data_IF_392288473052
#
_entry.id   IF_392288473052
#
_cell.length_a   1.000
_cell.length_b   1.000
_cell.length_c   1.000
_cell.angle_alpha   90.00
_cell.angle_beta   90.00
_cell.angle_gamma   90.00
#
_symmetry.space_group_name_H-M   'P 1'
#
loop_
_entity.id
_entity.type
_entity.pdbx_description
1 polymer ?
#
# COMPACT_ATOMS: atom_id res chain seq x y z
N UNK A 1 3.81 3.06 -15.08
CA UNK A 1 2.94 1.75 -14.48
C UNK A 1 2.49 1.10 -13.46
N UNK A 2 2.71 1.33 -12.29
CA UNK A 2 2.84 1.45 -10.97
C UNK A 2 1.22 2.57 -10.65
N UNK A 3 0.94 3.28 -10.81
CA UNK A 3 0.16 3.82 -10.89
C UNK A 3 -1.55 4.23 -11.55
N UNK A 4 -1.31 2.96 -12.72
CA UNK A 4 -2.89 2.64 -13.75
C UNK A 4 -2.88 1.41 -14.00
N UNK A 5 -2.02 0.58 -13.54
CA UNK A 5 -2.07 -1.09 -14.00
C UNK A 5 -2.09 -1.88 -12.33
N UNK A 6 -2.55 -2.75 -12.40
CA UNK A 6 -2.36 -4.33 -11.77
C UNK A 6 -0.72 -4.46 -11.38
N UNK A 7 -0.32 -4.72 -10.46
CA UNK A 7 1.16 -5.44 -10.55
C UNK A 7 0.90 -7.14 -9.77
N UNK A 8 2.16 -7.65 -10.39
CA UNK A 8 2.31 -9.61 -9.71
C UNK A 8 3.65 -9.48 -9.62
N UNK A 9 3.69 -9.44 -8.34
CA UNK A 9 4.86 -9.57 -7.69
C UNK A 9 5.65 -11.21 -7.24
N UNK A 10 6.13 -11.94 -7.82
CA UNK A 10 6.68 -13.25 -7.08
C UNK A 10 7.56 -13.05 -6.17
N UNK A 11 7.36 -13.20 -4.45
CA UNK A 11 7.48 -12.80 -3.62
C UNK A 11 8.73 -14.32 -3.14
N UNK A 12 8.52 -15.26 -3.74
CA UNK A 12 9.07 -16.41 -3.01
C UNK A 12 8.59 -18.05 -3.87
N UNK A 13 9.67 -18.93 -4.44
CA UNK A 13 9.45 -19.76 -4.88
C UNK A 13 10.13 -20.69 -3.72
N UNK A 14 9.72 -21.72 -3.65
CA UNK A 14 10.05 -22.73 -2.50
C UNK A 14 10.08 -24.38 -3.37
N UNK A 15 10.81 -25.13 -3.59
CA UNK A 15 10.29 -26.56 -3.89
C UNK A 15 12.05 -27.25 -4.03
N UNK A 16 11.55 -28.56 -4.54
CA UNK A 16 12.82 -29.24 -4.36
C UNK A 16 13.64 -29.67 -3.00
N UNK A 17 14.90 -30.76 -2.63
CA UNK A 17 15.47 -30.64 -1.27
C UNK A 17 16.43 -29.21 -1.00
N UNK A 18 15.39 -28.76 -0.24
CA UNK A 18 17.00 -27.38 0.56
C UNK A 18 17.44 -28.05 1.93
N UNK A 19 17.69 -29.15 1.78
CA UNK A 19 18.67 -29.41 2.93
C UNK A 19 20.32 -29.32 2.71
N UNK A 20 21.27 -30.45 3.59
CA UNK A 20 22.25 -30.20 2.79
C UNK A 20 22.97 -31.31 2.19
N UNK A 21 23.84 -31.06 1.24
CA UNK A 21 24.17 -32.27 -0.07
C UNK A 21 23.07 -32.25 -1.12
N UNK A 22 23.42 -32.80 -1.54
CA UNK A 22 22.90 -33.60 -2.83
C UNK A 22 21.67 -34.58 -2.54
N UNK A 23 20.20 -34.22 -3.62
CA UNK A 23 19.20 -35.22 -3.43
C UNK A 23 18.89 -35.61 -5.20
N UNK A 24 18.65 -36.46 -5.44
CA UNK A 24 18.22 -37.11 -7.10
C UNK A 24 16.81 -37.32 -7.10
N UNK A 25 16.02 -37.22 -6.26
CA UNK A 25 14.68 -37.17 -6.55
C UNK A 25 13.76 -36.43 -6.84
N UNK A 26 12.95 -36.67 -7.72
CA UNK A 26 11.76 -34.95 -8.03
C UNK A 26 11.41 -34.56 -7.42
N UNK A 27 11.25 -33.15 -7.03
CA UNK A 27 10.21 -32.43 -5.94
C UNK A 27 9.10 -32.93 -6.23
N UNK A 28 8.18 -33.25 -5.19
CA UNK A 28 6.95 -33.38 -5.63
C UNK A 28 5.49 -32.92 -5.46
N UNK A 29 6.27 -31.43 -5.16
CA UNK A 29 5.87 -29.87 -4.28
C UNK A 29 6.62 -28.72 -5.00
N UNK A 30 5.82 -27.72 -5.80
CA UNK A 30 6.58 -26.73 -5.42
C UNK A 30 5.43 -25.37 -5.00
N UNK A 31 6.10 -24.63 -4.11
CA UNK A 31 4.98 -23.45 -3.97
C UNK A 31 5.66 -21.85 -4.39
N UNK A 32 5.12 -21.33 -5.26
CA UNK A 32 4.84 -19.67 -5.09
C UNK A 32 4.15 -18.84 -4.28
N UNK A 33 4.81 -17.89 -3.64
CA UNK A 33 4.26 -16.66 -3.14
C UNK A 33 4.39 -15.84 -4.01
N UNK A 34 2.79 -14.88 -4.07
CA UNK A 34 2.64 -14.19 -4.94
C UNK A 34 1.86 -13.00 -4.08
N UNK A 35 2.17 -11.44 -4.37
CA UNK A 35 1.76 -10.38 -3.74
C UNK A 35 0.94 -9.89 -5.48
N UNK A 36 -0.55 -9.44 -5.09
CA UNK A 36 -0.93 -8.64 -6.17
C UNK A 36 -1.10 -7.62 -5.45
N UNK A 37 -0.92 -6.02 -6.69
CA UNK A 37 -1.39 -4.96 -6.40
C UNK A 37 -2.51 -4.44 -7.40
N UNK A 38 -3.85 -4.39 -6.76
CA UNK A 38 -4.87 -3.86 -7.28
C UNK A 38 -5.00 -2.75 -7.76
N UNK A 39 -5.57 -2.51 -8.67
CA UNK A 39 -5.91 -0.63 -9.09
C UNK A 39 -7.58 -0.45 -8.54
N UNK A 40 -7.67 0.82 -8.33
CA UNK A 40 -9.58 0.71 -8.56
C UNK A 40 -10.18 0.31 -9.28
N UNK A 41 -11.54 0.22 -9.04
CA UNK A 41 -12.41 -0.67 -9.67
C UNK A 41 -11.96 -2.10 -9.85
N UNK A 42 -11.40 -2.90 -8.75
CA UNK A 42 -10.62 -4.16 -9.34
C UNK A 42 -11.30 -4.32 -7.95
N UNK A 43 -11.21 -5.99 -7.47
CA UNK A 43 -11.80 -6.30 -6.70
C UNK A 43 -10.44 -7.93 -5.97
N UNK A 44 -10.27 -7.81 -4.83
CA UNK A 44 -9.19 -8.94 -4.41
C UNK A 44 -10.03 -10.78 -4.85
N UNK A 45 -11.55 -10.61 -5.01
CA UNK A 45 -12.21 -11.44 -5.63
C UNK A 45 -12.06 -12.16 -7.26
N UNK A 46 -12.07 -10.91 -7.44
CA UNK A 46 -12.39 -10.96 -9.13
C UNK A 46 -10.51 -10.99 -9.43
N UNK A 47 -9.51 -10.50 -8.94
CA UNK A 47 -8.16 -10.62 -9.17
C UNK A 47 -7.85 -12.53 -9.03
N UNK A 48 -8.23 -12.91 -8.02
CA UNK A 48 -8.17 -14.46 -7.32
C UNK A 48 -8.97 -14.65 -8.81
N UNK A 49 -10.51 -15.17 -9.33
CA UNK A 49 -10.90 -15.59 -10.35
C UNK A 49 -10.11 -15.63 -11.91
N UNK A 50 -9.41 -14.05 -11.90
CA UNK A 50 -8.75 -14.04 -13.19
C UNK A 50 -7.18 -14.37 -13.31
N UNK A 51 -6.90 -14.62 -11.85
CA UNK A 51 -5.48 -15.63 -11.78
C UNK A 51 -5.88 -17.00 -12.14
N UNK A 52 -6.82 -17.99 -11.74
CA UNK A 52 -7.76 -19.36 -11.76
C UNK A 52 -7.84 -19.33 -13.20
N UNK A 53 -7.96 -18.28 -13.80
CA UNK A 53 -8.64 -18.47 -15.89
C UNK A 53 -7.56 -18.27 -16.27
N UNK A 54 -6.84 -17.52 -15.45
CA UNK A 54 -5.30 -17.38 -16.68
C UNK A 54 -4.74 -19.02 -16.41
N UNK A 55 -4.25 -19.10 -15.32
CA UNK A 55 -3.55 -20.97 -15.91
C UNK A 55 -4.36 -21.43 -16.04
N UNK A 56 -5.73 -22.11 -16.22
CA UNK A 56 -6.74 -23.16 -16.61
C UNK A 56 -6.55 -22.28 -18.51
N UNK A 57 -6.36 -21.47 -18.59
CA UNK A 57 -6.45 -21.02 -20.05
C UNK A 57 -4.99 -21.39 -20.49
N UNK A 58 -4.03 -21.56 -19.76
CA UNK A 58 -2.54 -21.82 -19.76
C UNK A 58 -2.28 -23.62 -20.05
N UNK A 59 -3.06 -24.59 -19.46
CA UNK A 59 -3.11 -25.67 -19.57
C UNK A 59 -2.37 -26.23 -17.86
N UNK A 60 -2.67 -25.59 -16.89
CA UNK A 60 -2.07 -25.57 -15.09
C UNK A 60 -3.28 -24.85 -13.93
N UNK A 61 -4.82 -25.90 -14.83
CA UNK A 61 -5.83 -25.82 -13.83
C UNK A 61 -5.46 -26.88 -12.38
N UNK A 62 -4.55 -27.74 -12.84
CA UNK A 62 -4.44 -28.56 -11.56
C UNK A 62 -3.50 -27.92 -10.44
N UNK A 63 -2.98 -26.62 -11.31
CA UNK A 63 -2.29 -26.17 -9.35
C UNK A 63 -3.02 -25.51 -8.81
N UNK A 64 -3.37 -25.64 -7.67
CA UNK A 64 -3.66 -25.36 -6.02
C UNK A 64 -3.60 -23.58 -5.90
N UNK A 65 -4.56 -23.13 -6.03
CA UNK A 65 -4.21 -21.61 -5.94
C UNK A 65 -4.98 -21.41 -4.30
N UNK A 66 -4.64 -20.59 -3.15
CA UNK A 66 -4.69 -20.09 -2.21
C UNK A 66 -4.91 -19.03 -1.73
N UNK A 67 -6.04 -18.43 -2.00
CA UNK A 67 -5.50 -16.94 -0.92
C UNK A 67 -5.26 -16.43 -0.04
N UNK A 68 -4.59 -16.12 1.06
CA UNK A 68 -4.19 -16.12 2.51
C UNK A 68 -4.50 -15.34 2.94
N UNK A 69 -5.24 -14.01 2.31
CA UNK A 69 -5.31 -12.67 2.52
C UNK A 69 -5.72 -11.82 1.55
N UNK A 70 -6.53 -10.62 1.86
CA UNK A 70 -6.21 -9.79 0.69
C UNK A 70 -7.52 -8.96 0.85
N UNK A 71 -7.83 -7.68 0.37
CA UNK A 71 -8.56 -6.97 0.30
C UNK A 71 -8.58 -5.48 -1.20
N UNK A 72 -10.20 -4.93 -1.16
CA UNK A 72 -9.90 -4.42 -2.16
C UNK A 72 -9.39 -2.75 -2.30
N UNK A 73 -8.94 -2.62 -3.59
CA UNK A 73 -8.47 -1.10 -3.30
C UNK A 73 -9.08 -0.02 -2.55
N UNK A 74 -8.74 0.97 -1.93
CA UNK A 74 -9.16 2.28 -1.50
C UNK A 74 -9.06 3.51 -2.36
N UNK A 75 -9.99 4.34 -2.20
CA UNK A 75 -9.89 5.39 -3.54
C UNK A 75 -10.98 6.69 -2.64
N UNK A 76 -10.16 7.92 -2.45
CA UNK A 76 -10.50 9.01 -1.94
C UNK A 76 -10.27 10.19 -2.80
N UNK A 77 -11.69 10.74 -3.28
CA UNK A 77 -11.97 12.05 -4.33
C UNK A 77 -10.38 13.04 -4.27
N UNK A 78 -10.60 13.86 -4.97
CA UNK A 78 -8.83 14.91 -4.67
C UNK A 78 -9.19 15.98 -3.78
N UNK A 79 -10.98 16.18 -4.03
CA UNK A 79 -11.75 17.42 -3.86
C UNK A 79 -12.05 17.09 -2.52
N UNK A 80 -12.12 15.74 -2.01
CA UNK A 80 -12.85 15.33 -0.32
C UNK A 80 -12.17 16.46 0.39
N UNK A 81 -12.68 16.68 1.36
CA UNK A 81 -12.59 17.84 2.63
C UNK A 81 -11.08 17.45 3.42
N UNK A 82 -11.25 16.34 3.81
CA UNK A 82 -9.64 15.55 4.22
C UNK A 82 -8.67 16.25 3.61
N UNK A 83 -8.82 16.37 2.35
CA UNK A 83 -7.71 16.53 1.16
C UNK A 83 -7.35 17.40 1.17
N UNK A 84 -8.49 18.46 1.21
CA UNK A 84 -8.32 19.69 1.40
C UNK A 84 -7.46 20.49 2.36
N UNK A 85 -8.04 19.75 3.36
CA UNK A 85 -7.48 20.38 4.50
C UNK A 85 -6.00 19.90 4.73
N UNK A 86 -5.57 18.12 4.33
CA UNK A 86 -4.08 17.96 4.07
C UNK A 86 -3.39 19.29 3.48
N UNK A 87 -3.83 19.27 1.99
CA UNK A 87 -3.48 20.87 1.41
C UNK A 87 -3.14 21.95 1.63
N UNK A 88 -4.19 22.23 2.97
CA UNK A 88 -3.95 23.18 4.07
C UNK A 88 -2.87 23.72 4.61
N UNK A 89 -2.56 22.29 5.72
CA UNK A 89 -1.56 22.42 6.45
C UNK A 89 -0.40 21.98 5.55
N UNK A 90 0.08 21.28 4.89
CA UNK A 90 1.62 21.19 3.99
C UNK A 90 1.66 22.64 3.65
N UNK A 91 0.90 23.56 3.16
CA UNK A 91 1.44 24.79 2.43
C UNK A 91 1.64 25.49 3.71
N UNK A 92 0.81 25.88 4.63
CA UNK A 92 1.05 26.32 5.98
C UNK A 92 2.41 26.12 6.41
N UNK A 93 2.79 24.80 6.34
CA UNK A 93 3.60 24.52 6.42
C UNK A 93 5.79 24.83 5.75
N UNK A 94 5.00 25.24 4.78
CA UNK A 94 5.57 26.03 3.60
C UNK A 94 6.29 24.98 2.61
N UNK A 95 5.12 23.96 2.53
CA UNK A 95 5.69 22.42 1.68
C UNK A 95 4.10 22.97 0.35
N UNK A 96 5.00 23.00 -0.85
CA UNK A 96 3.81 22.80 -1.91
C UNK A 96 3.67 21.33 -2.18
N UNK A 97 2.74 20.49 -1.49
CA UNK A 97 2.46 19.12 -2.14
C UNK A 97 2.29 18.77 -3.47
N UNK A 98 2.86 17.59 -3.79
CA UNK A 98 2.77 17.32 -5.03
C UNK A 98 1.63 16.09 -4.92
N UNK A 99 0.58 16.08 -5.21
CA UNK A 99 -0.74 14.97 -5.04
C UNK A 99 -0.50 14.04 -6.48
N UNK A 100 0.29 12.59 -6.29
CA UNK A 100 -0.25 11.76 -6.80
C UNK A 100 -1.47 11.31 -6.91
N UNK A 101 -1.78 10.32 -8.20
CA UNK A 101 -2.82 9.83 -8.31
C UNK A 101 -3.11 8.45 -7.37
N UNK A 102 -2.41 7.90 -7.30
CA UNK A 102 -2.00 6.14 -6.52
C UNK A 102 -0.51 6.27 -5.92
N UNK A 103 -0.98 5.68 -4.88
CA UNK A 103 0.34 4.79 -4.00
C UNK A 103 0.46 3.38 -4.40
N UNK A 104 1.21 2.74 -4.49
CA UNK A 104 0.99 1.29 -4.60
C UNK A 104 1.79 0.85 -2.85
N UNK A 105 0.93 1.00 -2.05
CA UNK A 105 1.35 0.55 -0.66
C UNK A 105 0.23 0.19 -0.50
N UNK A 106 -0.02 -0.48 0.65
CA UNK A 106 -0.91 -1.59 1.02
C UNK A 106 -1.41 -0.82 2.53
N UNK A 107 -2.79 -0.69 2.73
CA UNK A 107 -2.87 -0.52 3.63
C UNK A 107 -4.52 -0.47 4.38
N UNK A 108 -5.17 -0.94 5.13
CA UNK A 108 -6.29 -1.67 5.31
C UNK A 108 -7.26 -0.28 5.31
N UNK A 109 -7.19 0.38 4.37
CA UNK A 109 -8.30 1.71 4.04
C UNK A 109 -9.56 1.67 3.81
N UNK A 110 -9.85 0.46 3.01
CA UNK A 110 -10.96 -0.45 2.81
C UNK A 110 -11.93 -0.21 4.20
N UNK A 111 -11.44 -0.64 5.21
CA UNK A 111 -12.77 -0.24 6.66
C UNK A 111 -13.15 0.70 6.60
N UNK A 112 -12.62 2.08 6.01
CA UNK A 112 -13.42 3.55 6.44
C UNK A 112 -14.07 3.49 5.33
N UNK A 113 -13.66 2.74 3.31
CA UNK A 113 -13.68 3.77 2.27
C UNK A 113 -15.12 3.08 1.69
N UNK A 114 -15.28 1.77 2.57
CA UNK A 114 -15.93 0.41 2.23
C UNK A 114 -17.12 0.72 3.23
N UNK A 115 -18.15 -0.57 3.22
CA UNK A 115 -19.69 -0.21 3.64
C UNK A 115 -19.15 -0.72 5.02
N UNK A 116 -19.79 -0.32 6.20
CA UNK A 116 -20.92 0.69 5.84
C UNK A 116 -20.65 2.31 5.63
N UNK A 117 -19.28 2.25 6.19
CA UNK A 117 -18.66 3.63 6.45
C UNK A 117 -18.71 4.94 5.29
N UNK A 118 -18.30 4.41 4.22
CA UNK A 118 -18.11 5.25 3.15
C UNK A 118 -17.92 6.49 3.46
N UNK A 119 -16.16 6.54 4.19
CA UNK A 119 -15.80 7.43 4.63
C UNK A 119 -14.44 8.13 3.79
N UNK A 120 -14.49 9.65 2.86
CA UNK A 120 -12.69 9.48 2.62
C UNK A 120 -11.89 9.04 3.97
N UNK A 121 -10.75 8.58 3.51
CA UNK A 121 -9.65 8.59 4.08
C UNK A 121 -8.59 8.45 3.12
N UNK A 122 -7.25 8.47 3.99
CA UNK A 122 -6.24 9.17 3.33
C UNK A 122 -4.87 9.00 4.57
N UNK A 123 -3.26 8.77 4.31
CA UNK A 123 -2.57 9.52 4.87
C UNK A 123 -2.19 10.87 5.45
N UNK A 124 -1.48 11.40 6.31
CA UNK A 124 -1.06 12.59 6.81
C UNK A 124 0.17 12.06 7.58
N UNK A 125 0.92 13.59 7.08
CA UNK A 125 1.85 14.44 8.25
C UNK A 125 3.00 14.37 7.66
N UNK A 126 3.78 15.53 8.08
CA UNK A 126 4.80 15.91 7.95
C UNK A 126 6.58 15.69 8.03
N UNK A 127 6.43 14.55 9.33
CA UNK A 127 7.47 13.31 9.55
C UNK A 127 8.26 13.22 8.07
N UNK A 128 9.65 13.35 8.59
CA UNK A 128 10.67 12.82 7.37
C UNK A 128 11.02 11.26 7.91
N UNK A 129 11.55 10.51 7.08
CA UNK A 129 12.49 9.17 7.66
C UNK A 129 12.32 8.91 5.89
N UNK A 130 13.43 7.80 5.86
CA UNK A 130 13.70 7.01 4.79
C UNK A 130 14.11 5.46 5.12
N UNK A 131 13.57 4.38 4.07
CA UNK A 131 14.41 3.21 4.52
C UNK A 131 13.35 2.10 4.55
N UNK A 132 12.04 2.37 4.42
CA UNK A 132 10.63 1.47 4.83
C UNK A 132 11.35 0.17 4.78
N UNK A 133 10.91 -0.43 5.84
CA UNK A 133 11.28 -2.26 5.74
C UNK A 133 12.79 -2.28 5.36
N UNK A 134 13.39 -1.63 5.61
CA UNK A 134 15.09 -2.23 5.23
C UNK A 134 15.81 -1.69 6.79
N UNK A 135 16.64 -2.68 7.40
CA UNK A 135 17.44 -2.78 8.33
C UNK A 135 17.72 -1.32 8.66
N UNK A 136 17.86 -0.22 8.19
CA UNK A 136 18.68 1.07 8.44
C UNK A 136 17.21 2.18 8.47
N UNK A 137 16.21 1.39 8.09
CA UNK A 137 14.91 2.39 8.20
C UNK A 137 14.87 3.58 9.66
N UNK A 138 15.07 4.97 9.18
CA UNK A 138 15.21 5.77 10.50
C UNK A 138 13.75 6.75 10.19
N UNK A 139 13.64 7.62 11.04
CA UNK A 139 12.79 8.71 11.19
C UNK A 139 13.43 9.42 12.09
N UNK A 140 13.51 10.98 11.54
CA UNK A 140 14.03 11.98 12.04
C UNK A 140 13.37 12.71 13.20
N UNK A 141 13.78 12.67 13.96
CA UNK A 141 13.80 12.95 16.05
C UNK A 141 13.92 14.97 15.92
N UNK A 142 15.18 15.45 15.37
CA UNK A 142 15.32 16.88 15.12
C UNK A 142 16.31 17.20 14.16
N UNK A 143 15.76 18.15 13.54
CA UNK A 143 16.74 18.69 11.97
C UNK A 143 17.37 20.15 12.55
N UNK A 144 18.61 20.13 11.86
CA UNK A 144 18.81 21.37 11.59
C UNK A 144 18.60 22.32 10.43
N UNK A 145 17.82 21.18 9.58
CA UNK A 145 17.41 21.99 8.65
C UNK A 145 15.56 22.30 8.69
N UNK A 146 15.57 23.39 8.06
CA UNK A 146 14.03 23.92 8.47
C UNK A 146 13.12 23.41 7.57
N UNK A 147 13.90 22.98 6.67
CA UNK A 147 12.87 22.06 5.47
C UNK A 147 12.25 20.94 5.74
N UNK A 148 13.18 20.06 6.87
CA UNK A 148 13.14 19.09 7.68
C UNK A 148 12.21 18.87 9.02
N UNK A 149 11.38 18.24 9.01
CA UNK A 149 10.24 17.98 10.29
C UNK A 149 10.84 17.12 10.65
N UNK A 150 10.94 17.34 12.06
CA UNK A 150 11.21 16.37 12.90
C UNK A 150 9.62 15.69 13.68
N UNK A 151 10.42 14.99 14.30
CA UNK A 151 9.00 14.10 15.60
C UNK A 151 7.52 15.29 15.92
N UNK A 152 8.38 16.44 16.40
CA UNK A 152 7.47 17.49 16.94
C UNK A 152 6.65 18.39 16.11
N UNK A 153 7.28 18.64 14.96
CA UNK A 153 6.97 19.19 13.56
C UNK A 153 5.49 18.31 13.23
N UNK A 154 5.59 17.02 13.12
CA UNK A 154 5.07 16.26 12.78
C UNK A 154 3.45 15.81 13.29
N UNK A 155 4.14 15.93 14.84
CA UNK A 155 2.64 16.27 16.02
C UNK A 155 2.37 16.86 15.73
N UNK A 156 2.92 18.50 15.54
CA UNK A 156 1.42 19.47 15.61
C UNK A 156 0.92 19.77 14.47
N UNK A 157 1.81 19.31 13.18
CA UNK A 157 0.88 19.14 11.81
C UNK A 157 -0.74 17.88 11.74
N UNK A 158 -0.87 16.70 12.92
CA UNK A 158 -1.77 16.54 13.00
C UNK A 158 -2.65 16.73 13.95
N UNK A 159 -2.42 18.03 14.62
CA UNK A 159 -3.32 18.79 15.33
C UNK A 159 -3.65 20.21 14.64
N UNK A 160 -2.97 20.30 13.71
CA UNK A 160 -3.25 21.37 12.47
C UNK A 160 -4.00 20.70 11.90
N UNK A 161 -3.78 19.77 11.31
CA UNK A 161 -4.79 19.03 10.51
C UNK A 161 -6.26 18.65 11.21
N UNK A 162 -6.85 18.53 12.55
CA UNK A 162 -7.57 17.88 13.30
C UNK A 162 -8.28 19.30 12.99
N UNK A 163 -7.91 20.48 13.07
CA UNK A 163 -8.00 22.22 13.03
C UNK A 163 -8.84 22.10 11.67
N UNK A 164 -8.11 21.81 10.99
CA UNK A 164 -8.52 22.19 9.17
C UNK A 164 -9.89 21.29 8.70
N UNK A 165 -10.18 20.01 9.51
CA UNK A 165 -11.12 19.44 9.01
C UNK A 165 -11.87 19.79 10.12
N UNK A 166 -12.11 20.49 10.50
CA UNK A 166 -12.98 20.91 11.88
C UNK A 166 -13.72 22.05 10.89
N UNK A 167 -13.21 23.06 10.35
CA UNK A 167 -13.67 23.95 9.40
C UNK A 167 -13.60 23.16 8.16
N UNK A 168 -13.49 22.28 7.28
CA UNK A 168 -14.59 22.05 6.21
C UNK A 168 -15.78 21.10 6.36
N UNK A 169 -16.24 20.88 7.37
CA UNK A 169 -16.72 19.91 7.79
C UNK A 169 -18.16 21.28 8.29
#
# INVERSE_FOLDING_TARGET
MLMSRPTVNIEGLVGGYTGPGGKTVLPHRAVAKIDMRLVPDMTAADALATLKAHLAKHGFSDVEVNMTGGYDPTSTPADASLIRAQMAVYRRGGVEPVMLPRNAGSWPGYVFTGDPLRLPAGHFGLGHGSGAHAPDEYYVIESSNPKVQGINGAVFSHVEYLYEVAKTT
#
